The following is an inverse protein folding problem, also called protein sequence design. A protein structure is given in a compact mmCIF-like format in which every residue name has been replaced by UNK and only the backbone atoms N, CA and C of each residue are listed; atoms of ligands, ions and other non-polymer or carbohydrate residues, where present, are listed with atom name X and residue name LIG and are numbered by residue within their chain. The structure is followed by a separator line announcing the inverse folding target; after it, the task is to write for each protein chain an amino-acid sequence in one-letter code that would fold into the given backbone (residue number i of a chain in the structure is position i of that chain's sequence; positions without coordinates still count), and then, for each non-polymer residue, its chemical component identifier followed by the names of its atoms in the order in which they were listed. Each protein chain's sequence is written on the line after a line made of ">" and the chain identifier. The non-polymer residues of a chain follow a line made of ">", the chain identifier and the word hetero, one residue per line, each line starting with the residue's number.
data_IF_981476509843
#
_entry.id   IF_981476509843
#
_cell.length_a   1.000
_cell.length_b   1.000
_cell.length_c   1.000
_cell.angle_alpha   90.00
_cell.angle_beta   90.00
_cell.angle_gamma   90.00
#
_symmetry.space_group_name_H-M   'P 1'
#
loop_
_entity.id
_entity.type
_entity.pdbx_description
1 polymer ?
#
# COMPACT_ATOMS: atom_id res chain seq x y z
N UNK A 1 -31.97 5.80 -9.63
CA UNK A 1 -31.19 5.37 -10.68
C UNK A 1 -29.91 4.36 -10.45
N UNK A 2 -30.22 2.92 -11.18
CA UNK A 2 -29.69 1.76 -10.93
C UNK A 2 -28.07 1.70 -11.22
N UNK A 3 -27.39 1.88 -10.17
CA UNK A 3 -25.35 2.18 -10.35
C UNK A 3 -25.33 0.91 -9.55
N UNK A 4 -25.95 -0.62 -9.52
CA UNK A 4 -25.75 -1.35 -7.91
C UNK A 4 -25.51 -2.71 -8.58
N UNK A 5 -25.21 -2.97 -10.07
CA UNK A 5 -25.05 -4.22 -10.62
C UNK A 5 -24.06 -4.89 -11.55
N UNK A 6 -23.00 -3.32 -11.92
CA UNK A 6 -22.02 -3.43 -12.92
C UNK A 6 -20.52 -3.44 -12.27
N UNK A 7 -20.72 -3.14 -10.59
CA UNK A 7 -19.19 -3.28 -10.06
C UNK A 7 -18.65 -4.78 -9.77
N UNK A 8 -19.24 -5.75 -9.48
CA UNK A 8 -18.97 -7.03 -9.07
C UNK A 8 -17.66 -7.65 -10.09
N UNK A 9 -17.69 -6.95 -11.34
CA UNK A 9 -16.06 -7.60 -12.42
C UNK A 9 -15.41 -7.21 -12.58
N UNK A 10 -15.37 -5.48 -12.21
CA UNK A 10 -14.42 -4.94 -12.63
C UNK A 10 -13.29 -4.89 -11.69
N UNK A 11 -11.88 -4.84 -12.73
CA UNK A 11 -10.65 -4.62 -11.76
C UNK A 11 -10.32 -3.20 -10.74
N UNK A 12 -10.05 -3.57 -10.07
CA UNK A 12 -9.70 -2.32 -8.85
C UNK A 12 -8.35 -1.70 -9.44
N UNK A 13 -8.71 -0.53 -9.40
CA UNK A 13 -7.27 0.76 -9.16
C UNK A 13 -7.92 1.28 -7.68
N UNK A 14 -6.96 1.32 -6.67
CA UNK A 14 -6.91 1.69 -5.37
C UNK A 14 -6.42 2.96 -4.80
N UNK A 15 -6.83 3.99 -4.74
CA UNK A 15 -5.79 4.70 -4.58
C UNK A 15 -5.78 5.51 -3.35
N UNK A 16 -4.32 5.83 -2.30
CA UNK A 16 -4.31 6.35 -1.07
C UNK A 16 -3.82 8.07 -1.76
N UNK A 17 -5.01 8.92 -0.95
CA UNK A 17 -4.59 10.21 -1.06
C UNK A 17 -3.92 10.59 0.18
N UNK A 18 -2.90 11.69 0.98
CA UNK A 18 -2.75 11.84 1.76
C UNK A 18 -2.55 13.37 2.10
N UNK A 19 -3.72 13.90 0.68
CA UNK A 19 -4.29 15.55 1.26
C UNK A 19 -3.30 16.72 1.22
N UNK A 20 -2.25 16.39 -0.35
CA UNK A 20 -1.51 17.34 -0.99
C UNK A 20 -2.34 18.26 -1.88
N UNK A 21 -3.84 18.04 -2.06
CA UNK A 21 -4.30 18.51 -2.87
C UNK A 21 -4.27 18.15 -4.51
N UNK A 22 -3.18 17.44 -5.02
CA UNK A 22 -2.89 17.06 -6.29
C UNK A 22 -3.52 16.17 -6.87
N UNK A 23 -5.09 15.77 -6.72
CA UNK A 23 -5.72 14.85 -6.86
C UNK A 23 -6.52 14.97 -8.27
N UNK A 24 -6.43 16.19 -8.42
CA UNK A 24 -7.44 16.83 -9.67
C UNK A 24 -6.53 16.49 -11.08
N UNK A 25 -5.05 16.38 -10.84
CA UNK A 25 -4.41 15.52 -11.76
C UNK A 25 -3.82 13.90 -11.84
N UNK A 26 -4.62 13.50 -11.06
CA UNK A 26 -4.70 11.66 -11.32
C UNK A 26 -5.33 11.14 -12.11
N UNK A 27 -4.83 9.93 -13.11
CA UNK A 27 -5.69 9.52 -13.48
C UNK A 27 -7.09 8.64 -13.31
N UNK A 28 -7.76 9.58 -13.14
CA UNK A 28 -9.21 9.13 -13.04
C UNK A 28 -9.60 8.27 -14.06
N UNK A 29 -9.09 7.97 -15.19
CA UNK A 29 -9.68 6.62 -15.95
C UNK A 29 -9.65 5.70 -15.58
N UNK A 30 -8.40 5.73 -14.68
CA UNK A 30 -8.48 3.85 -14.20
C UNK A 30 -8.77 4.05 -12.78
N UNK A 31 -8.65 4.94 -11.85
CA UNK A 31 -9.42 5.01 -10.01
C UNK A 31 -10.43 4.45 -10.05
N UNK A 32 -10.41 3.31 -9.54
CA UNK A 32 -12.12 2.93 -8.88
C UNK A 32 -12.56 3.00 -7.49
N UNK A 33 -11.42 3.59 -6.52
CA UNK A 33 -11.76 3.98 -5.51
C UNK A 33 -10.57 4.93 -4.72
N UNK A 34 -10.77 6.04 -4.55
CA UNK A 34 -9.96 6.53 -3.44
C UNK A 34 -10.04 6.45 -2.23
N UNK A 35 -9.01 6.41 -1.44
CA UNK A 35 -8.84 6.29 0.17
C UNK A 35 -8.23 7.54 0.74
N UNK A 36 -9.29 7.99 1.66
CA UNK A 36 -8.75 9.53 2.14
C UNK A 36 -8.02 9.76 3.14
N UNK A 37 -6.75 9.41 3.06
CA UNK A 37 -5.87 9.48 4.40
C UNK A 37 -5.02 10.67 5.05
N UNK A 38 -5.60 11.85 4.07
CA UNK A 38 -5.29 13.21 4.44
C UNK A 38 -6.44 13.86 4.88
N UNK A 39 -6.93 15.34 5.39
CA UNK A 39 -8.24 15.73 6.08
C UNK A 39 -9.11 15.81 4.32
N UNK A 40 -10.36 15.57 4.95
CA UNK A 40 -11.48 15.57 4.07
C UNK A 40 -11.51 17.03 3.42
N UNK A 41 -11.84 16.67 2.33
CA UNK A 41 -11.80 17.81 0.79
C UNK A 41 -13.34 17.38 -0.08
N UNK A 42 -14.36 18.35 -0.06
CA UNK A 42 -15.58 18.43 -0.29
C UNK A 42 -15.38 18.31 -1.67
N UNK A 43 -14.62 18.80 -2.57
CA UNK A 43 -14.28 19.18 -3.66
C UNK A 43 -13.84 17.65 -4.28
N UNK A 44 -12.68 16.96 -4.09
CA UNK A 44 -12.10 15.82 -3.86
C UNK A 44 -13.34 14.94 -4.30
N UNK A 45 -14.23 14.74 -3.40
CA UNK A 45 -15.37 13.90 -3.21
C UNK A 45 -16.02 14.13 -4.43
N UNK A 46 -16.52 15.59 -4.50
CA UNK A 46 -17.58 15.58 -5.77
C UNK A 46 -16.74 15.18 -6.87
N UNK A 47 -15.69 15.53 -7.13
CA UNK A 47 -14.92 15.15 -8.56
C UNK A 47 -14.82 13.70 -8.48
N UNK A 48 -14.39 12.74 -7.86
CA UNK A 48 -14.35 11.60 -7.81
C UNK A 48 -15.25 10.91 -7.94
N UNK A 49 -16.44 11.27 -7.57
CA UNK A 49 -18.04 10.57 -8.01
C UNK A 49 -18.33 11.31 -9.34
N UNK A 50 -17.92 12.57 -9.71
CA UNK A 50 -17.83 12.76 -11.54
C UNK A 50 -17.21 11.76 -12.43
N UNK A 51 -16.46 11.57 -11.58
CA UNK A 51 -15.44 10.48 -12.17
C UNK A 51 -16.11 8.75 -12.71
N UNK A 52 -17.30 8.45 -11.04
CA UNK A 52 -17.73 7.21 -11.16
C UNK A 52 -16.65 6.30 -10.25
N UNK A 53 -15.52 7.09 -9.55
CA UNK A 53 -14.87 6.47 -8.55
C UNK A 53 -15.89 6.56 -6.96
N UNK A 54 -15.76 5.46 -5.90
CA UNK A 54 -15.14 5.53 -5.10
C UNK A 54 -14.31 6.41 -4.34
N UNK A 55 -15.24 6.87 -3.04
CA UNK A 55 -14.24 7.76 -1.72
C UNK A 55 -14.34 6.70 -0.40
N UNK A 56 -13.80 6.72 0.31
CA UNK A 56 -13.53 5.96 1.60
C UNK A 56 -12.76 6.69 2.36
N UNK A 57 -13.51 6.69 3.64
CA UNK A 57 -12.59 7.31 4.75
C UNK A 57 -11.93 6.49 5.30
N UNK A 58 -10.61 6.78 5.60
CA UNK A 58 -9.82 5.76 7.06
C UNK A 58 -10.44 5.66 8.27
N UNK A 59 -9.85 4.46 8.77
CA UNK A 59 -10.49 3.32 10.05
C UNK A 59 -9.52 3.17 10.32
N UNK A 60 -9.17 4.00 11.66
CA UNK A 60 -8.22 3.23 12.53
C UNK A 60 -8.59 3.32 13.98
N UNK A 61 -8.15 2.78 14.95
CA UNK A 61 -8.35 2.01 16.41
C UNK A 61 -7.58 1.64 17.24
N UNK A 62 -7.22 1.42 18.27
CA UNK A 62 -6.26 1.02 19.32
C UNK A 62 -6.44 -0.08 19.52
N UNK A 63 -6.13 -1.79 19.48
CA UNK A 63 -6.51 -3.04 19.41
C UNK A 63 -7.05 -2.94 20.99
N UNK A 64 -6.59 -2.95 21.62
CA UNK A 64 -6.97 -2.92 23.56
C UNK A 64 -8.20 -2.25 23.48
N UNK A 65 -8.57 -1.48 22.82
CA UNK A 65 -9.98 -0.76 23.39
C UNK A 65 -11.08 -1.71 22.97
N UNK A 66 -10.59 -2.77 21.38
CA UNK A 66 -12.02 -2.99 20.18
C UNK A 66 -12.16 -4.12 20.78
N UNK A 67 -11.97 -5.23 21.87
CA UNK A 67 -11.99 -5.72 23.22
C UNK A 67 -13.24 -5.81 23.54
N UNK A 68 -13.97 -4.58 23.62
CA UNK A 68 -15.14 -3.74 24.55
C UNK A 68 -16.10 -4.28 23.11
N UNK A 69 -17.06 -5.06 22.77
CA UNK A 69 -18.34 -5.02 22.37
C UNK A 69 -18.90 -3.90 22.33
N UNK A 70 -18.72 -2.90 23.06
CA UNK A 70 -19.92 -1.76 23.01
C UNK A 70 -18.87 -0.90 22.85
N UNK A 71 -17.67 -0.41 23.08
CA UNK A 71 -16.64 0.16 22.43
C UNK A 71 -17.03 -0.02 20.84
N UNK A 72 -16.63 -1.10 20.17
CA UNK A 72 -16.57 -1.48 18.45
C UNK A 72 -17.80 -0.65 18.11
N UNK A 73 -19.22 -1.29 18.94
CA UNK A 73 -20.50 -0.60 18.45
C UNK A 73 -20.52 0.99 18.26
N UNK A 74 -19.70 1.85 19.27
CA UNK A 74 -19.84 2.83 19.46
C UNK A 74 -18.99 3.71 18.20
N UNK A 75 -17.77 3.14 18.09
CA UNK A 75 -16.60 3.75 16.91
C UNK A 75 -17.09 3.21 15.59
N UNK A 76 -18.12 2.22 15.14
CA UNK A 76 -18.74 1.85 14.01
C UNK A 76 -19.74 3.02 13.90
N UNK A 77 -20.75 3.34 14.76
CA UNK A 77 -21.60 4.37 14.53
C UNK A 77 -21.32 5.57 14.53
N UNK A 78 -19.68 5.70 15.05
CA UNK A 78 -19.39 7.59 14.49
C UNK A 78 -18.98 7.36 13.02
N UNK A 79 -17.93 5.82 12.58
CA UNK A 79 -17.47 6.18 10.96
C UNK A 79 -18.80 6.22 10.23
N UNK A 80 -19.73 5.49 10.79
CA UNK A 80 -20.85 5.35 9.83
C UNK A 80 -21.45 6.64 9.32
N UNK A 81 -21.55 7.31 10.72
CA UNK A 81 -22.19 8.86 10.77
C UNK A 81 -21.35 9.74 9.80
N UNK A 82 -20.12 9.66 9.97
CA UNK A 82 -19.11 10.70 9.48
C UNK A 82 -18.89 10.49 7.63
N UNK A 83 -19.07 9.26 7.31
CA UNK A 83 -18.84 8.21 6.10
C UNK A 83 -20.66 9.17 5.12
N UNK A 84 -21.61 9.42 6.33
CA UNK A 84 -22.77 9.77 5.66
C UNK A 84 -23.17 11.16 5.55
N UNK A 85 -22.22 12.12 6.67
CA UNK A 85 -22.35 13.48 7.04
C UNK A 85 -21.16 14.22 5.39
N UNK A 86 -20.23 13.01 5.15
CA UNK A 86 -19.20 13.25 3.76
C UNK A 86 -19.26 12.89 2.82
N UNK A 87 -20.80 11.77 2.55
CA UNK A 87 -20.83 11.69 1.66
C UNK A 87 -20.37 10.34 0.77
N UNK A 88 -19.39 9.85 2.02
CA UNK A 88 -18.54 8.73 1.40
C UNK A 88 -18.98 7.38 1.20
N UNK A 89 -18.11 6.59 0.05
CA UNK A 89 -18.72 5.15 -0.08
C UNK A 89 -17.89 3.98 0.69
N UNK A 90 -17.95 3.91 1.75
CA UNK A 90 -17.14 2.99 2.47
C UNK A 90 -15.94 3.67 3.28
N UNK A 91 -15.04 2.50 3.56
CA UNK A 91 -13.84 2.81 4.82
C UNK A 91 -13.04 1.82 4.46
N UNK A 92 -11.81 2.50 4.75
CA UNK A 92 -10.30 1.19 4.09
C UNK A 92 -10.38 1.39 6.30
N UNK A 93 -9.72 -0.09 6.26
CA UNK A 93 -9.75 -0.13 7.89
C UNK A 93 -7.85 -0.59 7.61
N UNK A 94 -7.32 0.46 8.70
CA UNK A 94 -6.22 0.28 8.70
C UNK A 94 -5.08 0.15 10.05
N UNK A 95 -4.96 -0.88 10.31
CA UNK A 95 -4.40 -1.33 11.91
C UNK A 95 -3.23 -2.15 11.50
N UNK A 96 -2.45 -1.20 11.78
CA UNK A 96 -1.01 -2.19 11.92
C UNK A 96 -0.11 -2.53 13.15
N UNK A 97 -1.22 -2.76 14.42
CA UNK A 97 -0.54 -2.75 15.82
C UNK A 97 -0.06 -4.73 15.82
N UNK A 98 0.51 -5.05 16.55
CA UNK A 98 0.92 -6.52 16.81
C UNK A 98 0.09 -7.00 17.41
N UNK A 99 -0.61 -8.35 16.64
CA UNK A 99 -1.54 -9.22 17.62
C UNK A 99 -0.76 -10.73 17.82
N UNK A 100 -0.97 -11.29 19.17
CA UNK A 100 -0.54 -12.41 19.35
C UNK A 100 -2.25 -13.20 19.02
N UNK A 101 -2.14 -14.69 18.19
CA UNK A 101 -3.08 -15.38 17.57
C UNK A 101 -3.49 -16.11 19.30
N UNK A 102 -3.12 -16.01 20.15
CA UNK A 102 -3.67 -16.55 21.33
C UNK A 102 -4.39 -15.32 22.29
N UNK A 103 -4.23 -14.05 21.87
CA UNK A 103 -4.37 -12.69 22.88
C UNK A 103 -6.00 -12.55 22.09
N UNK A 104 -6.93 -11.47 23.03
CA UNK A 104 -8.01 -11.21 22.98
C UNK A 104 -8.24 -10.69 21.50
N UNK A 105 -7.26 -9.85 21.42
CA UNK A 105 -7.58 -8.78 20.35
C UNK A 105 -7.37 -9.40 18.75
N UNK A 106 -6.69 -10.99 18.99
CA UNK A 106 -6.67 -11.68 17.63
C UNK A 106 -8.34 -11.63 17.28
N UNK A 107 -9.52 -12.14 17.86
CA UNK A 107 -11.38 -12.45 17.63
C UNK A 107 -11.96 -10.92 17.94
N UNK A 108 -11.10 -10.16 18.28
CA UNK A 108 -11.71 -8.79 18.70
C UNK A 108 -11.61 -7.80 17.15
N UNK A 109 -10.67 -8.17 16.69
CA UNK A 109 -10.38 -7.68 15.11
C UNK A 109 -10.73 -8.23 14.11
N UNK A 110 -11.32 -9.25 13.69
CA UNK A 110 -12.24 -10.14 13.22
C UNK A 110 -13.33 -9.84 13.68
N UNK A 111 -14.18 -9.63 14.48
CA UNK A 111 -15.19 -8.79 14.81
C UNK A 111 -15.21 -7.44 14.74
N UNK A 112 -14.98 -6.55 15.01
CA UNK A 112 -14.65 -5.25 14.56
C UNK A 112 -14.97 -5.60 12.99
N UNK A 113 -14.09 -6.22 12.08
CA UNK A 113 -14.30 -6.11 10.38
C UNK A 113 -15.19 -6.29 10.02
N UNK A 114 -15.65 -7.21 10.37
CA UNK A 114 -17.03 -8.31 10.25
C UNK A 114 -18.39 -7.41 11.08
N UNK A 115 -18.77 -6.71 11.90
CA UNK A 115 -19.82 -5.95 12.64
C UNK A 115 -19.68 -4.70 11.57
N UNK A 116 -18.43 -3.83 11.18
CA UNK A 116 -17.95 -2.99 10.19
C UNK A 116 -18.56 -2.83 8.95
N UNK A 117 -18.37 -4.27 8.18
CA UNK A 117 -18.67 -4.52 6.98
C UNK A 117 -20.54 -4.40 6.98
N UNK A 118 -21.09 -5.54 7.92
CA UNK A 118 -22.90 -6.06 8.12
C UNK A 118 -23.71 -3.85 8.25
N UNK A 119 -22.33 -3.15 9.24
CA UNK A 119 -23.00 -2.16 9.44
C UNK A 119 -23.02 -0.95 8.46
N UNK A 120 -22.02 -0.92 7.46
CA UNK A 120 -21.57 0.23 6.36
C UNK A 120 -22.78 -0.63 5.44
N UNK A 121 -22.55 -1.62 4.98
CA UNK A 121 -23.01 -2.21 4.19
C UNK A 121 -25.11 -1.96 3.99
N UNK A 122 -25.46 -2.24 5.35
CA UNK A 122 -26.64 -1.65 5.58
C UNK A 122 -27.06 -0.40 5.72
N UNK A 123 -26.27 0.56 6.05
CA UNK A 123 -26.19 2.36 6.58
C UNK A 123 -26.36 3.00 5.07
N UNK A 124 -25.42 2.02 4.25
CA UNK A 124 -24.72 2.92 2.93
C UNK A 124 -25.10 2.19 1.88
N UNK A 125 -26.03 2.12 1.07
CA UNK A 125 -26.19 1.16 -0.33
C UNK A 125 -24.94 1.37 -0.94
N UNK A 126 -24.59 -0.03 -1.40
CA UNK A 126 -23.33 -0.24 -2.40
C UNK A 126 -21.66 0.25 -1.97
N UNK A 127 -21.86 0.65 -0.26
CA UNK A 127 -20.60 0.75 0.42
C UNK A 127 -19.52 -0.22 0.08
N UNK A 128 -18.24 0.09 0.59
CA UNK A 128 -16.88 -0.61 0.17
C UNK A 128 -16.63 -0.51 1.56
N UNK A 129 -16.34 -1.73 2.38
CA UNK A 129 -15.47 -2.19 3.19
C UNK A 129 -14.36 -2.66 3.07
N UNK A 130 -13.12 -2.43 3.27
CA UNK A 130 -11.50 -2.63 2.98
C UNK A 130 -10.56 -2.96 4.17
N UNK A 131 -9.62 -3.76 4.11
CA UNK A 131 -9.12 -3.87 5.50
C UNK A 131 -7.44 -4.16 4.67
N UNK A 132 -6.51 -2.95 5.41
CA UNK A 132 -5.01 -3.36 5.07
C UNK A 132 -4.25 -4.40 5.60
N UNK A 133 -3.61 -5.59 5.18
CA UNK A 133 -3.16 -6.54 5.37
C UNK A 133 -1.50 -6.33 5.35
N UNK A 134 -0.40 -6.77 5.94
CA UNK A 134 0.87 -7.14 5.86
C UNK A 134 1.24 -7.58 4.43
N UNK A 135 2.47 -7.46 4.13
CA UNK A 135 2.66 -8.25 2.52
C UNK A 135 2.59 -9.64 2.39
N UNK A 136 3.26 -9.78 3.94
CA UNK A 136 3.40 -11.38 4.24
C UNK A 136 2.25 -12.12 5.39
N UNK A 137 1.89 -12.94 5.35
CA UNK A 137 0.52 -13.43 6.41
C UNK A 137 1.17 -14.46 7.87
N UNK A 138 2.73 -14.27 7.37
CA UNK A 138 3.42 -14.78 8.41
C UNK A 138 4.01 -14.24 9.33
N UNK A 139 2.67 -13.49 10.29
CA UNK A 139 3.50 -12.64 11.19
C UNK A 139 4.35 -11.66 10.82
N UNK A 140 4.50 -11.42 9.82
CA UNK A 140 5.22 -10.43 9.62
C UNK A 140 4.99 -8.85 11.04
N UNK A 141 5.96 -8.39 10.89
CA UNK A 141 5.90 -7.17 12.06
C UNK A 141 5.17 -7.51 13.36
N UNK A 142 5.15 -9.16 13.69
CA UNK A 142 4.42 -9.72 14.68
C UNK A 142 2.43 -9.48 14.44
N UNK A 143 2.31 -9.37 13.59
CA UNK A 143 1.19 -9.09 13.12
C UNK A 143 0.28 -10.46 12.65
N UNK A 144 0.14 -11.35 13.85
CA UNK A 144 -0.58 -12.46 13.42
C UNK A 144 -2.00 -12.49 13.63
N UNK A 145 -2.21 -12.11 12.67
CA UNK A 145 -3.89 -11.78 12.65
C UNK A 145 -4.70 -13.34 12.00
N UNK A 146 -6.07 -12.94 12.01
CA UNK A 146 -7.12 -14.02 11.43
C UNK A 146 -6.80 -13.59 9.96
N UNK A 147 -6.35 -13.81 9.22
CA UNK A 147 -6.78 -13.49 7.80
C UNK A 147 -7.65 -14.04 7.15
N UNK A 148 -7.74 -15.08 6.86
CA UNK A 148 -9.11 -15.99 6.34
C UNK A 148 -10.62 -15.32 6.80
N UNK A 149 -10.37 -15.25 8.34
CA UNK A 149 -11.60 -14.71 8.62
C UNK A 149 -11.84 -13.34 8.40
N UNK A 150 -10.48 -12.42 8.57
CA UNK A 150 -11.34 -10.80 7.69
C UNK A 150 -11.49 -11.13 6.48
N UNK A 151 -10.82 -11.57 5.53
CA UNK A 151 -11.08 -11.86 4.18
C UNK A 151 -12.40 -11.73 3.86
N UNK A 152 -12.60 -13.17 4.01
CA UNK A 152 -14.66 -13.22 4.64
C UNK A 152 -15.17 -12.06 5.39
N UNK A 153 -14.78 -11.26 6.15
CA UNK A 153 -15.60 -10.37 6.63
C UNK A 153 -15.94 -9.12 6.00
N UNK A 154 -14.98 -8.86 4.83
CA UNK A 154 -14.67 -7.17 4.32
C UNK A 154 -14.70 -7.76 2.83
N UNK A 155 -14.96 -6.51 2.10
CA UNK A 155 -15.06 -6.62 0.44
C UNK A 155 -13.79 -6.97 -0.28
N UNK A 156 -12.67 -6.72 0.13
CA UNK A 156 -11.44 -7.48 0.14
C UNK A 156 -10.53 -6.79 0.95
N UNK A 157 -9.42 -7.53 0.99
CA UNK A 157 -7.65 -7.37 1.01
C UNK A 157 -7.19 -6.19 0.31
N UNK A 158 -6.44 -5.24 0.97
CA UNK A 158 -5.55 -4.25 0.28
C UNK A 158 -3.98 -4.76 0.79
N UNK A 159 -3.45 -5.55 -0.18
CA UNK A 159 -1.91 -6.05 0.78
C UNK A 159 -1.06 -5.06 0.47
N UNK A 160 -0.84 -4.61 1.42
CA UNK A 160 0.38 -4.06 1.49
C UNK A 160 2.19 -4.49 1.13
N UNK A 161 2.28 -4.67 0.14
CA UNK A 161 3.45 -5.18 -0.59
C UNK A 161 4.24 -4.07 -0.62
N UNK A 162 4.85 -3.78 0.44
CA UNK A 162 6.08 -2.56 0.63
C UNK A 162 6.27 -2.79 1.73
N UNK A 163 7.80 -1.98 1.87
CA UNK A 163 8.22 -2.26 3.34
C UNK A 163 8.78 -3.71 4.13
N UNK A 164 8.96 -4.47 2.94
CA UNK A 164 9.38 -5.48 2.57
C UNK A 164 10.92 -5.84 3.53
N UNK A 165 11.35 -4.92 3.50
CA UNK A 165 12.84 -5.04 4.70
C UNK A 165 12.18 -4.27 6.09
N UNK A 166 10.86 -4.47 6.29
CA UNK A 166 10.83 -4.12 7.98
C UNK A 166 11.26 -5.03 9.12
N UNK A 167 11.68 -5.84 8.71
CA UNK A 167 12.46 -7.12 9.35
C UNK A 167 13.32 -8.11 8.58
N UNK A 168 14.68 -7.94 9.02
CA UNK A 168 16.08 -8.44 7.93
C UNK A 168 16.53 -9.13 9.04
N UNK A 169 16.45 -10.71 8.75
CA UNK A 169 16.84 -12.19 9.49
C UNK A 169 18.89 -11.87 9.02
N UNK A 170 18.60 -11.87 8.26
CA UNK A 170 19.76 -12.10 7.42
C UNK A 170 21.15 -11.04 7.58
N UNK A 171 21.99 -10.56 6.71
CA UNK A 171 23.12 -9.40 6.78
C UNK A 171 21.83 -8.21 6.84
N UNK A 172 22.44 -6.92 7.33
CA UNK A 172 22.12 -5.28 7.03
C UNK A 172 22.68 -5.35 5.87
N UNK A 173 22.03 -5.67 5.06
CA UNK A 173 21.93 -5.27 2.96
C UNK A 173 21.27 -4.07 3.01
N UNK A 174 21.06 -3.13 2.09
CA UNK A 174 20.17 -2.62 1.38
C UNK A 174 19.68 -3.73 0.10
N UNK A 175 18.34 -3.02 0.46
CA UNK A 175 17.70 -4.06 -0.57
C UNK A 175 16.31 -3.14 -1.05
N UNK A 176 15.84 -3.85 -2.31
CA UNK A 176 14.21 -3.24 -2.57
C UNK A 176 13.20 -3.39 -1.91
N UNK A 177 12.54 -2.31 -1.37
CA UNK A 177 11.27 -1.99 -0.87
C UNK A 177 10.64 -3.25 -1.13
N UNK A 178 10.35 -3.66 -2.22
CA UNK A 178 9.51 -4.52 -2.81
C UNK A 178 9.67 -5.78 -3.68
N UNK A 179 10.92 -6.48 -3.56
CA UNK A 179 11.48 -7.41 -4.28
C UNK A 179 10.14 -8.66 -4.81
N UNK A 180 10.76 -8.81 -6.44
CA UNK A 180 9.49 -9.42 -6.79
C UNK A 180 9.02 -11.05 -6.35
N UNK A 181 10.64 -11.44 -6.78
CA UNK A 181 9.99 -12.54 -5.97
C UNK A 181 9.36 -13.08 -4.78
N UNK A 182 9.66 -12.37 -3.33
CA UNK A 182 9.35 -12.37 -2.37
C UNK A 182 7.81 -11.67 -2.35
N UNK A 183 7.79 -10.66 -3.14
CA UNK A 183 6.33 -9.93 -2.93
C UNK A 183 5.25 -11.03 -3.63
N UNK A 184 5.53 -11.55 -4.66
CA UNK A 184 4.80 -12.92 -5.21
C UNK A 184 4.80 -14.18 -4.83
N UNK A 185 5.47 -14.19 -3.73
CA UNK A 185 5.50 -15.67 -2.89
C UNK A 185 4.45 -15.38 -1.63
N UNK A 186 4.41 -13.88 -1.44
CA UNK A 186 3.36 -13.60 -0.20
C UNK A 186 1.96 -13.79 -0.66
N UNK A 187 1.75 -13.08 -2.06
CA UNK A 187 0.18 -13.52 -2.84
C UNK A 187 -0.07 -15.14 -2.79
N UNK A 188 0.95 -15.88 -3.04
CA UNK A 188 0.65 -17.38 -2.92
C UNK A 188 0.47 -18.49 -1.79
N UNK A 189 1.31 -17.15 -0.69
CA UNK A 189 0.99 -18.05 0.66
C UNK A 189 -0.95 -17.55 1.25
N UNK A 190 -1.31 -16.20 0.83
CA UNK A 190 -2.66 -16.01 1.07
C UNK A 190 -3.36 -16.86 0.59
N UNK A 191 -3.03 -16.98 -0.58
CA UNK A 191 -3.95 -17.71 -1.85
C UNK A 191 -4.07 -19.44 -0.55
N UNK A 192 -3.30 -19.63 -0.47
CA UNK A 192 -3.14 -21.16 -0.20
C UNK A 192 -3.46 -21.24 1.19
N UNK A 193 -3.78 -20.21 1.64
CA UNK A 193 -4.62 -20.47 3.20
C UNK A 193 -6.19 -19.85 2.71
N UNK A 194 -6.12 -20.27 1.39
CA UNK A 194 -7.87 -20.60 1.22
C UNK A 194 -8.62 -18.92 0.95
N UNK A 195 -7.95 -18.01 0.67
CA UNK A 195 -8.18 -16.64 0.91
C UNK A 195 -8.23 -16.67 -0.87
N UNK A 196 -9.67 -16.34 -1.38
CA UNK A 196 -9.89 -16.08 -2.64
C UNK A 196 -8.91 -15.01 -3.36
N UNK A 197 -8.44 -15.44 -4.56
CA UNK A 197 -7.85 -14.25 -5.46
C UNK A 197 -8.28 -12.73 -5.41
N UNK A 198 -9.73 -13.27 -5.93
CA UNK A 198 -10.37 -11.98 -6.07
C UNK A 198 -10.65 -11.17 -4.37
N UNK A 199 -10.35 -11.73 -3.65
CA UNK A 199 -10.28 -10.76 -2.38
C UNK A 199 -9.19 -10.27 -1.92
N UNK A 200 -8.15 -10.36 -3.16
CA UNK A 200 -6.44 -9.16 -3.09
C UNK A 200 -6.27 -8.34 -3.82
N UNK A 201 -6.36 -7.21 -3.25
CA UNK A 201 -5.88 -5.96 -3.98
C UNK A 201 -4.58 -5.83 -3.66
N UNK A 202 -3.53 -5.79 -5.14
CA UNK A 202 -1.94 -5.86 -4.55
C UNK A 202 -1.62 -4.15 -4.72
N UNK A 203 -0.74 -4.01 -3.33
CA UNK A 203 -0.49 -2.84 -3.58
C UNK A 203 1.08 -2.63 -3.76
N UNK A 204 1.37 -1.45 -4.23
CA UNK A 204 2.75 -1.38 -4.99
C UNK A 204 3.17 0.12 -4.38
N UNK A 205 4.36 0.40 -4.03
CA UNK A 205 5.03 1.37 -3.68
C UNK A 205 5.56 2.44 -4.65
N UNK A 206 4.81 3.69 -4.41
CA UNK A 206 5.64 4.74 -5.50
C UNK A 206 6.59 5.57 -4.58
N UNK A 207 7.32 4.94 -3.93
CA UNK A 207 8.23 5.60 -2.87
C UNK A 207 9.79 4.41 -2.50
N UNK A 208 10.37 5.13 -2.30
CA UNK A 208 11.82 4.17 -2.28
C UNK A 208 12.49 4.27 -0.52
N UNK A 209 13.32 3.66 -0.48
CA UNK A 209 13.99 4.03 0.78
C UNK A 209 15.44 4.49 0.35
N UNK A 210 16.30 5.45 1.11
CA UNK A 210 17.72 5.84 0.79
C UNK A 210 18.09 5.30 1.97
N UNK A 211 19.11 4.69 1.75
CA UNK A 211 20.21 4.08 2.56
C UNK A 211 21.56 4.77 2.90
N UNK A 212 21.73 5.05 3.94
CA UNK A 212 23.50 5.53 4.28
C UNK A 212 24.04 4.12 4.32
N UNK A 213 25.28 4.20 3.22
CA UNK A 213 26.26 2.86 3.01
C UNK A 213 27.11 2.89 4.43
N UNK A 214 27.32 1.78 5.02
CA UNK A 214 28.25 1.76 6.30
C UNK A 214 29.50 1.58 5.01
N UNK A 215 29.53 0.62 3.97
CA UNK A 215 30.11 0.08 2.85
C UNK A 215 30.04 -0.20 2.19
N UNK A 216 30.27 0.65 0.96
CA UNK A 216 30.02 0.50 -0.95
C UNK A 216 30.85 -0.50 -1.44
N UNK A 217 30.55 -2.11 -1.90
CA UNK A 217 31.65 -2.65 -2.23
C UNK A 217 31.66 -2.13 -3.95
N UNK A 218 32.47 -3.12 -4.92
CA UNK A 218 32.39 -2.40 -6.46
C UNK A 218 31.01 -3.35 -7.27
N UNK A 219 30.72 -4.35 -6.24
CA UNK A 219 29.37 -5.05 -6.78
C UNK A 219 28.47 -4.70 -6.47
N UNK A 220 28.28 -3.17 -5.08
CA UNK A 220 27.09 -2.43 -5.42
C UNK A 220 26.54 -3.07 -4.00
N UNK A 221 27.22 -3.55 -3.32
CA UNK A 221 26.47 -4.45 -1.78
C UNK A 221 26.80 -2.72 -0.72
N UNK A 222 25.50 -2.40 -0.25
CA UNK A 222 25.70 -1.31 0.59
C UNK A 222 25.41 -2.21 1.91
N UNK A 223 26.21 -2.02 2.74
CA UNK A 223 26.12 -2.37 4.23
C UNK A 223 25.63 -1.42 4.42
N UNK A 224 24.56 -1.30 5.52
CA UNK A 224 23.65 -0.20 6.41
C UNK A 224 23.86 -0.50 7.99
N UNK A 225 23.26 0.23 8.82
CA UNK A 225 23.30 0.22 10.41
C UNK A 225 22.42 -0.68 10.75
N UNK A 226 22.70 -1.29 12.14
CA UNK A 226 22.08 -2.13 12.54
C UNK A 226 21.12 -1.83 13.48
N UNK A 227 19.83 -1.77 12.90
CA UNK A 227 18.55 -1.21 13.43
C UNK A 227 17.17 -2.36 13.79
N UNK A 228 17.82 -2.56 14.88
CA UNK A 228 16.19 -3.84 15.22
C UNK A 228 15.15 -3.61 15.27
N UNK A 229 14.09 -4.12 14.10
CA UNK A 229 12.35 -3.75 14.59
C UNK A 229 12.07 -5.49 14.91
N UNK A 230 11.04 -5.22 16.03
CA UNK A 230 10.63 -6.42 16.82
C UNK A 230 11.07 -7.72 16.36
N UNK A 231 12.38 -7.89 16.95
CA UNK A 231 13.16 -9.03 17.06
C UNK A 231 14.10 -9.06 16.14
N UNK A 232 13.88 -8.83 14.75
CA UNK A 232 14.69 -8.93 13.33
C UNK A 232 16.21 -7.91 14.17
N UNK A 233 17.13 -8.16 13.46
CA UNK A 233 18.45 -7.80 13.79
C UNK A 233 19.24 -6.49 13.24
N UNK A 234 18.20 -5.97 11.76
CA UNK A 234 17.74 -5.07 10.74
C UNK A 234 16.85 -4.98 10.27
N UNK A 235 16.60 -3.56 10.17
CA UNK A 235 15.45 -3.38 9.13
C UNK A 235 15.48 -2.04 8.35
N UNK A 236 14.72 -1.90 7.39
CA UNK A 236 14.79 -0.13 6.61
C UNK A 236 14.64 0.76 7.80
N UNK A 237 14.34 0.52 8.82
CA UNK A 237 14.27 1.94 9.81
C UNK A 237 15.70 2.59 9.91
N UNK A 238 17.05 1.34 9.12
CA UNK A 238 18.50 2.06 8.83
C UNK A 238 17.85 3.12 7.40
N UNK A 239 17.15 3.33 6.75
CA UNK A 239 17.16 4.05 5.42
C UNK A 239 15.96 5.08 6.52
N UNK A 240 15.93 6.06 4.92
CA UNK A 240 14.15 6.85 5.14
C UNK A 240 13.49 6.69 3.80
N UNK A 241 12.09 6.67 3.57
CA UNK A 241 11.19 6.59 2.66
C UNK A 241 11.41 8.05 2.23
N UNK A 242 11.91 7.67 0.31
CA UNK A 242 11.82 8.65 -0.63
C UNK A 242 10.81 8.74 -1.57
N UNK A 243 9.92 9.76 -1.85
CA UNK A 243 8.88 10.02 -2.90
C UNK A 243 9.61 9.70 -3.98
N UNK A 244 8.76 9.08 -5.16
CA UNK A 244 9.39 8.74 -6.36
C UNK A 244 9.22 10.54 -7.34
N UNK A 245 8.67 11.38 -6.89
CA UNK A 245 9.03 12.36 -7.68
C UNK A 245 9.93 13.68 -6.94
N UNK A 246 10.56 12.91 -5.80
CA UNK A 246 12.25 12.94 -5.27
C UNK A 246 13.02 12.15 -5.98
N UNK A 247 13.22 11.03 -5.81
CA UNK A 247 14.09 9.52 -6.54
C UNK A 247 14.36 10.38 -8.17
N UNK A 248 12.93 10.70 -8.79
CA UNK A 248 13.34 11.15 -10.16
C UNK A 248 14.50 12.73 -10.42
N UNK A 249 13.92 13.46 -9.43
CA UNK A 249 15.28 14.74 -9.70
C UNK A 249 16.70 14.27 -8.93
N UNK A 250 16.92 13.47 -8.00
CA UNK A 250 18.22 13.17 -7.31
C UNK A 250 18.97 12.06 -7.99
N UNK A 251 18.15 11.30 -9.49
CA UNK A 251 18.85 10.23 -10.04
C UNK A 251 19.84 10.74 -10.75
N UNK A 252 20.29 11.92 -11.34
CA UNK A 252 20.59 12.53 -12.31
C UNK A 252 21.98 12.69 -11.18
N UNK A 253 22.14 12.82 -10.02
CA UNK A 253 23.29 13.29 -9.57
C UNK A 253 24.01 11.32 -9.13
N UNK A 254 23.52 10.66 -9.24
CA UNK A 254 23.88 9.61 -9.53
C UNK A 254 25.02 8.89 -9.63
N UNK A 255 25.89 8.06 -9.11
CA UNK A 255 27.42 8.15 -9.60
C UNK A 255 27.62 6.93 -10.10
N UNK A 256 26.50 5.94 -9.67
CA UNK A 256 26.70 4.84 -10.56
C UNK A 256 25.65 4.50 -11.59
N UNK A 257 25.01 5.41 -12.37
CA UNK A 257 23.93 5.48 -12.98
C UNK A 257 22.63 4.44 -12.33
N UNK A 258 21.45 4.51 -13.13
CA UNK A 258 20.69 3.20 -12.45
C UNK A 258 21.13 2.15 -12.94
N UNK A 259 20.90 1.17 -12.12
CA UNK A 259 20.99 -0.49 -12.42
C UNK A 259 19.72 -0.57 -11.89
N UNK A 260 19.64 -1.91 -12.51
CA UNK A 260 18.95 -3.01 -11.91
C UNK A 260 19.34 -4.09 -11.95
N UNK A 261 18.49 -4.79 -11.14
CA UNK A 261 18.34 -5.87 -10.01
C UNK A 261 18.16 -6.72 -10.38
N UNK A 262 18.37 -8.02 -10.50
CA UNK A 262 17.67 -9.16 -11.39
C UNK A 262 17.13 -9.94 -10.95
N UNK A 263 17.59 -10.24 -9.37
CA UNK A 263 16.94 -11.27 -8.33
C UNK A 263 15.56 -10.42 -8.08
N UNK A 264 15.62 -8.95 -7.74
CA UNK A 264 14.52 -8.31 -7.02
C UNK A 264 14.06 -7.52 -7.81
N UNK A 265 13.97 -7.86 -9.19
CA UNK A 265 13.51 -6.87 -10.46
C UNK A 265 13.12 -5.43 -9.96
N UNK A 266 14.41 -4.98 -9.38
CA UNK A 266 13.73 -3.19 -9.24
C UNK A 266 15.22 -2.36 -9.40
N UNK A 267 15.01 -1.26 -9.73
CA UNK A 267 15.96 -0.24 -9.79
C UNK A 267 16.82 0.13 -8.99
N UNK A 268 17.83 0.71 -8.47
CA UNK A 268 18.47 1.01 -7.79
C UNK A 268 19.77 1.99 -8.24
N UNK A 269 20.20 3.21 -7.62
CA UNK A 269 21.24 3.84 -7.55
C UNK A 269 22.39 3.99 -6.71
N UNK A 270 23.43 4.62 -6.92
CA UNK A 270 24.28 5.09 -5.77
C UNK A 270 24.61 6.54 -5.67
N UNK A 271 25.16 7.14 -4.98
CA UNK A 271 25.13 8.58 -4.63
C UNK A 271 26.04 8.96 -3.76
N UNK A 272 26.46 9.80 -3.42
CA UNK A 272 27.31 11.10 -2.70
C UNK A 272 26.60 12.03 -2.29
N UNK A 273 26.07 12.07 -0.67
CA UNK A 273 26.32 13.22 -0.03
C UNK A 273 27.03 14.09 0.22
N UNK A 274 26.58 15.31 0.49
CA UNK A 274 27.30 16.60 0.96
C UNK A 274 28.53 16.23 1.75
N UNK A 275 28.81 15.46 2.69
CA UNK A 275 29.73 15.00 3.49
C UNK A 275 30.26 13.88 3.06
N UNK A 276 30.16 13.79 1.58
CA UNK A 276 31.13 12.39 0.81
C UNK A 276 30.60 11.06 1.38
N UNK A 277 29.41 10.37 1.97
CA UNK A 277 29.10 9.22 2.31
C UNK A 277 28.48 9.17 0.98
N UNK A 278 28.33 7.55 1.09
CA UNK A 278 27.65 6.66 -0.04
C UNK A 278 26.08 6.35 0.92
N UNK A 279 25.66 6.79 -0.16
CA UNK A 279 23.53 6.38 -0.41
C UNK A 279 24.14 5.50 -1.38
N UNK A 280 22.69 4.78 -0.77
CA UNK A 280 21.89 3.40 -2.07
C UNK A 280 20.44 3.43 -2.23
N UNK A 281 19.81 3.94 -2.96
CA UNK A 281 18.39 4.01 -3.32
C UNK A 281 17.76 3.26 -4.28
N UNK A 282 16.78 2.64 -3.44
CA UNK A 282 15.99 1.54 -3.74
C UNK A 282 14.78 2.24 -4.53
N UNK A 283 13.80 1.83 -5.32
CA UNK A 283 12.61 1.86 -5.65
C UNK A 283 11.85 1.38 -6.81
N UNK A 284 10.90 1.48 -7.21
CA UNK A 284 9.87 0.80 -8.08
C UNK A 284 9.78 1.88 -8.75
N UNK A 285 9.76 1.55 -10.59
CA UNK A 285 9.96 2.43 -11.56
C UNK A 285 8.97 1.62 -12.73
N UNK A 286 8.64 2.24 -13.60
CA UNK A 286 7.41 1.73 -14.49
C UNK A 286 7.72 0.26 -14.75
N UNK A 287 8.88 0.04 -14.87
CA UNK A 287 9.05 -1.76 -15.67
C UNK A 287 8.56 -2.59 -13.98
N UNK A 288 9.16 -2.44 -13.12
CA UNK A 288 8.79 -3.04 -12.02
C UNK A 288 7.83 -3.20 -11.77
N UNK A 289 6.62 -2.25 -11.75
CA UNK A 289 5.03 -2.02 -11.45
C UNK A 289 4.83 -2.90 -12.14
N UNK A 290 5.00 -3.02 -13.57
CA UNK A 290 4.41 -3.61 -14.84
C UNK A 290 4.05 -5.20 -14.70
N UNK A 291 5.24 -5.30 -13.88
CA UNK A 291 5.67 -6.61 -13.90
C UNK A 291 5.29 -7.44 -12.80
N UNK A 292 5.01 -6.36 -11.64
CA UNK A 292 3.68 -6.87 -10.92
C UNK A 292 2.49 -6.50 -11.26
N UNK A 293 1.65 -5.84 -11.76
CA UNK A 293 0.56 -5.46 -13.01
C UNK A 293 0.38 -6.85 -13.67
N UNK A 294 1.26 -7.47 -13.98
CA UNK A 294 0.96 -8.25 -15.09
C UNK A 294 0.68 -9.62 -14.06
N UNK A 295 1.39 -9.57 -12.92
CA UNK A 295 0.91 -10.88 -11.71
C UNK A 295 -0.49 -11.11 -11.43
N UNK A 296 -0.95 -9.57 -11.02
CA UNK A 296 -2.68 -9.36 -10.73
C UNK A 296 -3.17 -9.82 -11.61
N UNK A 297 -2.98 -9.88 -12.66
CA UNK A 297 -3.55 -10.44 -13.91
C UNK A 297 -3.70 -12.36 -13.70
N UNK A 298 -2.40 -12.80 -14.04
CA UNK A 298 -1.82 -14.14 -14.07
C UNK A 298 -2.53 -14.74 -13.14
N UNK A 299 -2.58 -14.42 -11.73
CA UNK A 299 -3.28 -14.64 -10.58
C UNK A 299 -4.49 -15.08 -10.29
N UNK A 300 -5.19 -13.87 -11.14
CA UNK A 300 -6.70 -12.94 -10.76
C UNK A 300 -6.83 -12.56 -9.87
N UNK A 301 -6.08 -11.97 -9.21
CA UNK A 301 -6.56 -10.75 -7.90
C UNK A 301 -7.49 -9.75 -8.80
N UNK A 302 -8.03 -9.08 -7.57
CA UNK A 302 -9.40 -8.25 -8.04
C UNK A 302 -8.70 -7.28 -8.65
N UNK A 303 -7.05 -6.46 -8.09
CA UNK A 303 -6.68 -5.37 -8.56
C UNK A 303 -5.96 -4.86 -7.97
N UNK A 304 -5.29 -3.96 -8.51
CA UNK A 304 -3.92 -3.06 -8.16
C UNK A 304 -4.39 -1.74 -7.46
N UNK A 305 -3.28 -1.69 -6.25
CA UNK A 305 -3.21 0.05 -6.21
C UNK A 305 -2.08 0.60 -5.26
N UNK A 306 -1.66 2.27 -5.15
CA UNK A 306 -0.28 2.29 -4.44
C UNK A 306 -0.37 3.46 -3.47
N UNK A 307 0.32 3.14 -2.66
CA UNK A 307 0.77 4.04 -1.45
C UNK A 307 1.88 4.96 -2.40
N UNK A 308 1.71 6.44 -2.29
CA UNK A 308 0.39 6.84 -2.29
C UNK A 308 0.25 7.46 -3.97
N UNK A 309 -0.74 8.02 -4.12
CA UNK A 309 -1.20 9.22 -5.65
C UNK A 309 0.19 9.94 -5.47
N UNK A 310 0.34 10.86 -4.02
CA UNK A 310 0.88 12.46 -4.20
C UNK A 310 2.40 11.81 -4.25
N UNK A 311 3.19 10.33 -3.95
CA UNK A 311 4.50 10.84 -4.48
C UNK A 311 5.09 11.04 -5.93
N UNK A 312 4.13 11.26 -6.81
CA UNK A 312 4.38 11.86 -7.80
C UNK A 312 4.33 13.05 -8.29
N UNK A 313 4.87 13.63 -9.36
CA UNK A 313 5.37 15.18 -9.67
C UNK A 313 3.97 15.69 -10.62
N UNK A 314 3.05 16.47 -10.13
CA UNK A 314 2.08 16.84 -10.84
C UNK A 314 2.29 18.50 -10.91
N UNK A 315 3.70 18.75 -11.12
CA UNK A 315 3.80 20.12 -11.34
C UNK A 315 3.40 20.85 -12.82
N UNK A 316 3.15 19.99 -13.79
CA UNK A 316 3.26 19.99 -15.16
C UNK A 316 4.54 20.57 -16.27
N UNK A 317 5.53 20.25 -15.56
CA UNK A 317 6.34 20.14 -16.30
C UNK A 317 6.68 19.08 -17.28
N UNK A 318 7.47 19.15 -18.04
CA UNK A 318 7.67 18.39 -19.66
C UNK A 318 7.83 16.82 -18.90
N UNK A 319 9.26 17.09 -18.01
CA UNK A 319 9.76 15.20 -18.10
C UNK A 319 8.82 14.86 -16.66
N UNK A 320 8.80 15.36 -15.66
CA UNK A 320 7.52 15.28 -14.88
C UNK A 320 6.23 14.68 -14.91
N UNK A 321 5.86 15.41 -15.97
CA UNK A 321 4.26 14.81 -16.80
C UNK A 321 4.33 13.89 -17.09
N UNK A 322 5.88 13.62 -18.09
CA UNK A 322 5.78 12.25 -18.52
C UNK A 322 6.07 10.77 -17.35
N UNK A 323 7.39 11.34 -16.78
CA UNK A 323 7.25 10.41 -15.36
C UNK A 323 5.87 10.21 -14.78
N UNK A 324 5.14 11.20 -14.58
CA UNK A 324 4.10 10.44 -13.75
C UNK A 324 2.84 9.96 -14.39
N UNK A 325 3.04 10.04 -15.37
CA UNK A 325 2.10 9.58 -16.77
C UNK A 325 2.23 8.17 -17.03
N UNK A 326 4.10 7.70 -17.52
CA UNK A 326 4.42 6.24 -16.87
C UNK A 326 3.97 5.42 -15.56
N UNK A 327 4.29 6.30 -14.85
CA UNK A 327 3.59 5.23 -13.37
C UNK A 327 2.42 4.91 -13.47
N UNK A 328 1.50 5.69 -13.58
CA UNK A 328 -0.10 5.79 -13.63
C UNK A 328 -0.27 4.67 -14.76
N UNK A 329 0.31 4.58 -15.93
CA UNK A 329 0.18 3.38 -17.15
C UNK A 329 0.39 1.83 -16.68
N UNK A 330 1.33 1.97 -15.77
CA UNK A 330 2.22 0.50 -15.49
C UNK A 330 1.36 -0.34 -14.30
N UNK A 331 0.25 0.73 -14.12
CA UNK A 331 -0.82 -0.44 -13.39
C UNK A 331 -1.72 -1.32 -13.90
N UNK A 332 -1.55 -0.54 -15.23
CA UNK A 332 -2.35 -1.20 -16.52
C UNK A 332 -1.70 -2.56 -16.84
N UNK A 333 -2.26 -3.82 -16.62
CA UNK A 333 -1.21 -5.29 -16.79
C UNK A 333 -1.83 -5.02 -18.51
N UNK A 334 -0.36 -5.63 -19.16
CA UNK A 334 -0.53 -5.67 -20.15
C UNK A 334 -1.26 -6.46 -20.54
N UNK A 335 -2.13 -6.62 -21.52
CA UNK A 335 -2.42 -7.64 -22.63
C UNK A 335 -1.85 -8.74 -23.03
#
# INVERSE_FOLDING_TARGET
>A
MQRSKLFICMFVVFAFDVGEKTWKSYDWSQITTVAVFGKYDSELMCYAHSKGARVVLKGDVFLKDIIDPTFRASWIAQKVMVAKTQYMDGINIDIEQEVNCSSPEYNALTALVKETTESFHREIEGSQVTFDVAWSSKCIDRRCYNYTGIADACDFLFVMSYDEQSQVWSECIAAANAPYNQTLAAYDEYIEMGINPKKLVMGVPWYGYDYTCLTLSEDHVCTIAKVPFRGAPCSDAAGHQVPYKIIMKQVNSSISGIQWNKDQQAPYYNYKDSAGRFHQVWYDNPQSISLKAAFTQTRGLRGIGMWNANCLDYSGEAVAKQQTEEMWKALKPKL
#
